data_IF_961981445864
#
_entry.id   IF_961981445864
#
_cell.length_a   1.000
_cell.length_b   1.000
_cell.length_c   1.000
_cell.angle_alpha   90.00
_cell.angle_beta   90.00
_cell.angle_gamma   90.00
#
_symmetry.space_group_name_H-M   'P 1'
#
loop_
_entity.id
_entity.type
_entity.pdbx_description
1 polymer ?
#
# COMPACT_ATOMS: atom_id res chain seq x y z
N UNK A 1 -22.97 -15.01 18.52
CA UNK A 1 -23.42 -13.86 17.45
C UNK A 1 -24.29 -13.20 16.99
N UNK A 2 -24.36 -11.94 16.92
CA UNK A 2 -25.92 -11.05 16.47
C UNK A 2 -26.47 -11.24 15.43
N UNK A 3 -26.15 -12.52 14.24
CA UNK A 3 -26.89 -12.77 12.87
C UNK A 3 -26.14 -11.64 11.97
N UNK A 4 -25.20 -10.80 12.49
CA UNK A 4 -24.97 -9.79 11.40
C UNK A 4 -23.59 -10.11 10.58
N UNK A 5 -24.14 -10.45 9.56
CA UNK A 5 -22.58 -10.78 8.49
C UNK A 5 -21.51 -9.52 8.66
N UNK A 6 -19.96 -10.28 8.46
CA UNK A 6 -18.60 -9.08 8.52
C UNK A 6 -18.37 -9.47 7.07
N UNK A 7 -17.92 -8.79 6.04
CA UNK A 7 -17.03 -8.65 5.28
C UNK A 7 -16.03 -7.88 5.53
N UNK A 8 -14.69 -8.55 4.99
CA UNK A 8 -13.70 -7.96 5.03
C UNK A 8 -13.38 -7.48 3.68
N UNK A 9 -12.97 -6.25 3.33
CA UNK A 9 -12.42 -5.16 2.69
C UNK A 9 -11.34 -5.88 2.90
N UNK A 10 -10.57 -6.87 2.01
CA UNK A 10 -8.63 -7.16 2.21
C UNK A 10 -8.20 -6.68 0.77
N UNK A 11 -8.57 -5.68 0.68
CA UNK A 11 -7.33 -4.98 -0.53
C UNK A 11 -5.86 -4.90 -0.42
N UNK A 12 -5.75 -5.27 0.75
CA UNK A 12 -4.26 -4.94 1.10
C UNK A 12 -4.03 -6.10 2.21
N UNK A 13 -4.73 -7.23 2.19
CA UNK A 13 -4.54 -8.02 3.16
C UNK A 13 -2.96 -8.51 3.52
N UNK A 14 -2.29 -8.88 2.34
CA UNK A 14 -1.00 -9.13 2.03
C UNK A 14 -0.28 -8.84 2.35
N UNK A 15 -0.14 -7.64 2.99
CA UNK A 15 0.48 -6.83 4.17
C UNK A 15 0.47 -6.65 5.65
N UNK A 16 -0.68 -7.62 6.18
CA UNK A 16 -1.28 -7.68 7.35
C UNK A 16 -0.25 -8.67 8.23
N UNK A 17 0.16 -9.68 7.63
CA UNK A 17 0.68 -11.03 8.59
C UNK A 17 2.07 -10.33 8.95
N UNK A 18 2.77 -10.08 8.86
CA UNK A 18 3.78 -9.13 9.65
C UNK A 18 3.46 -8.09 10.37
N UNK A 19 2.31 -7.80 10.96
CA UNK A 19 2.02 -7.42 12.04
C UNK A 19 1.13 -7.93 12.69
N UNK A 20 -0.17 -8.75 12.43
CA UNK A 20 -0.96 -9.78 13.32
C UNK A 20 -0.53 -10.67 13.72
N UNK A 21 0.59 -11.41 12.84
CA UNK A 21 1.55 -12.65 13.36
C UNK A 21 0.53 -13.36 12.99
N UNK A 22 -0.65 -13.57 12.19
CA UNK A 22 -1.62 -14.47 11.65
C UNK A 22 -1.57 -15.13 10.40
N UNK A 23 -2.07 -15.92 9.81
CA UNK A 23 -1.86 -16.91 9.10
C UNK A 23 -3.40 -15.68 7.97
N UNK A 24 -3.24 -15.58 6.50
CA UNK A 24 -4.32 -15.30 6.04
C UNK A 24 -5.78 -15.95 6.18
N UNK A 25 -5.51 -17.30 6.15
CA UNK A 25 -7.30 -18.27 7.15
C UNK A 25 -7.21 -17.90 8.57
N UNK A 26 -6.53 -17.66 8.97
CA UNK A 26 -7.16 -17.28 10.34
C UNK A 26 -7.92 -15.45 10.59
N UNK A 27 -6.98 -14.85 9.52
CA UNK A 27 -7.72 -13.68 9.50
C UNK A 27 -8.91 -13.55 9.05
N UNK A 28 -9.13 -14.83 7.96
CA UNK A 28 -10.22 -14.64 6.94
C UNK A 28 -11.53 -15.14 7.80
N UNK A 29 -11.14 -16.26 8.72
CA UNK A 29 -11.92 -17.27 9.69
C UNK A 29 -12.79 -16.30 10.50
N UNK A 30 -12.56 -15.11 10.64
CA UNK A 30 -13.06 -13.92 11.53
C UNK A 30 -14.59 -12.98 10.45
N UNK A 31 -14.18 -13.51 9.51
CA UNK A 31 -15.27 -13.03 8.37
C UNK A 31 -15.97 -13.57 7.71
N UNK A 32 -17.36 -13.17 6.95
CA UNK A 32 -18.20 -14.23 6.64
C UNK A 32 -18.16 -14.26 5.10
N UNK A 33 -17.45 -13.04 4.36
CA UNK A 33 -17.18 -13.05 3.13
C UNK A 33 -15.58 -11.96 3.43
N UNK A 34 -15.11 -11.97 1.89
CA UNK A 34 -13.75 -11.75 1.80
C UNK A 34 -13.41 -11.17 0.78
N UNK A 35 -12.98 -9.93 0.65
CA UNK A 35 -12.69 -9.37 -1.46
C UNK A 35 -11.02 -9.52 -1.06
N UNK A 36 -10.30 -9.70 -1.57
CA UNK A 36 -8.80 -9.67 -1.70
C UNK A 36 -8.47 -9.25 -3.24
N UNK A 37 -7.63 -7.97 -3.51
CA UNK A 37 -6.84 -7.08 -4.50
C UNK A 37 -5.93 -7.85 -5.13
N UNK A 38 -5.39 -8.25 -6.06
CA UNK A 38 -4.15 -8.69 -7.02
C UNK A 38 -3.34 -7.36 -7.40
N UNK A 39 -3.75 -6.56 -7.53
CA UNK A 39 -3.12 -5.30 -8.07
C UNK A 39 -2.48 -4.03 -7.12
N UNK A 40 -2.80 -4.52 -5.91
CA UNK A 40 -2.56 -3.22 -4.97
C UNK A 40 -1.05 -3.98 -5.00
N UNK A 41 -0.26 -4.64 -3.57
CA UNK A 41 0.41 -4.89 -3.21
C UNK A 41 1.42 -6.07 -3.99
N UNK A 42 0.42 -6.91 -4.69
CA UNK A 42 0.84 -8.36 -5.98
C UNK A 42 1.25 -7.62 -7.49
N UNK A 43 1.02 -6.39 -7.71
CA UNK A 43 0.84 -5.83 -8.79
C UNK A 43 0.85 -6.47 -10.00
N UNK A 44 -0.60 -7.30 -9.80
CA UNK A 44 -0.97 -7.86 -10.99
C UNK A 44 -1.60 -6.37 -11.81
N UNK A 45 -2.06 -6.97 -13.07
CA UNK A 45 -2.58 -5.77 -13.91
C UNK A 45 -3.72 -5.13 -13.38
N UNK A 46 -5.04 -6.23 -12.63
CA UNK A 46 -6.07 -6.02 -12.26
C UNK A 46 -6.77 -7.18 -11.26
N UNK A 47 -7.93 -7.24 -11.04
CA UNK A 47 -8.43 -8.65 -10.72
C UNK A 47 -8.52 -8.39 -8.96
N UNK A 48 -9.43 -9.31 -8.88
CA UNK A 48 -9.66 -9.99 -7.72
C UNK A 48 -10.02 -11.15 -6.71
N UNK A 49 -10.23 -11.90 -6.09
CA UNK A 49 -11.19 -12.67 -5.37
C UNK A 49 -12.11 -11.91 -4.45
N UNK A 50 -13.18 -12.54 -4.45
CA UNK A 50 -14.21 -12.88 -3.78
C UNK A 50 -14.32 -14.41 -3.35
N UNK A 51 -13.84 -14.60 -1.72
CA UNK A 51 -14.27 -15.53 -0.69
C UNK A 51 -15.58 -15.91 0.23
N UNK A 52 -16.13 -16.64 0.52
CA UNK A 52 -17.15 -16.88 1.68
C UNK A 52 -17.93 -18.64 0.89
N UNK A 53 -18.93 -18.27 1.54
CA UNK A 53 -19.65 -19.67 1.91
C UNK A 53 -20.17 -19.83 0.35
N UNK A 54 -20.63 -21.34 0.10
CA UNK A 54 -20.44 -21.70 -1.35
C UNK A 54 -22.46 -20.94 -1.98
N UNK A 55 -23.11 -21.10 -0.97
CA UNK A 55 -24.65 -20.46 -1.41
C UNK A 55 -24.10 -18.86 -1.85
N UNK A 56 -23.09 -18.21 -1.02
CA UNK A 56 -22.98 -16.34 -0.98
C UNK A 56 -22.28 -17.20 -2.49
N UNK A 57 -21.16 -17.41 -3.00
CA UNK A 57 -20.73 -17.50 -4.06
C UNK A 57 -20.89 -17.59 -5.18
N UNK A 58 -22.49 -18.75 -5.21
CA UNK A 58 -23.26 -19.22 -6.25
C UNK A 58 -24.16 -17.62 -6.42
N UNK A 59 -24.45 -17.05 -5.41
CA UNK A 59 -25.48 -16.28 -5.78
C UNK A 59 -24.44 -14.69 -6.40
N UNK A 60 -23.39 -14.20 -5.53
CA UNK A 60 -22.84 -13.25 -6.43
C UNK A 60 -21.88 -14.04 -7.92
N UNK A 61 -21.96 -15.06 -8.70
CA UNK A 61 -21.62 -15.18 -10.08
C UNK A 61 -23.02 -14.58 -10.90
N UNK A 62 -24.18 -15.05 -10.06
CA UNK A 62 -25.36 -14.24 -10.80
C UNK A 62 -25.17 -12.99 -11.62
N UNK A 63 -24.72 -12.15 -10.27
CA UNK A 63 -24.08 -10.50 -10.09
C UNK A 63 -23.08 -10.19 -11.00
N UNK A 64 -22.27 -11.47 -10.91
CA UNK A 64 -20.46 -10.80 -11.80
C UNK A 64 -21.37 -11.07 -13.41
N UNK A 65 -22.02 -11.83 -13.72
CA UNK A 65 -22.71 -12.17 -15.22
C UNK A 65 -23.93 -10.53 -15.18
N UNK A 66 -24.13 -10.04 -14.18
CA UNK A 66 -25.61 -9.12 -14.48
C UNK A 66 -24.86 -7.74 -14.56
N UNK A 67 -23.36 -7.83 -13.69
CA UNK A 67 -22.47 -6.86 -13.70
C UNK A 67 -21.66 -6.79 -15.35
N UNK A 68 -21.30 -7.66 -16.51
CA UNK A 68 -20.66 -8.02 -17.46
C UNK A 68 -19.21 -8.00 -17.22
N UNK A 69 -18.80 -8.42 -15.74
CA UNK A 69 -18.02 -9.23 -15.25
C UNK A 69 -17.68 -10.88 -15.28
N UNK A 70 -18.47 -11.27 -15.63
CA UNK A 70 -18.39 -13.18 -16.72
C UNK A 70 -17.71 -12.74 -17.78
N UNK A 71 -16.29 -12.44 -18.60
CA UNK A 71 -15.80 -12.01 -19.54
C UNK A 71 -15.98 -13.50 -19.98
N UNK A 72 -15.22 -13.56 -20.90
CA UNK A 72 -14.98 -14.83 -21.98
C UNK A 72 -13.61 -15.52 -21.67
N UNK A 73 -12.61 -14.65 -21.63
CA UNK A 73 -11.48 -14.92 -20.66
C UNK A 73 -11.04 -13.95 -19.70
N UNK A 74 -10.50 -14.35 -18.45
CA UNK A 74 -9.98 -13.62 -17.60
C UNK A 74 -8.30 -13.72 -17.57
N UNK A 75 -7.65 -15.05 -18.54
CA UNK A 75 -6.19 -15.41 -18.53
C UNK A 75 -4.96 -14.20 -18.09
N UNK A 76 -5.31 -13.23 -18.82
CA UNK A 76 -4.20 -12.04 -18.44
C UNK A 76 -4.30 -11.66 -17.04
N UNK A 77 -5.71 -11.80 -16.76
CA UNK A 77 -5.36 -11.40 -15.22
C UNK A 77 -4.74 -12.36 -14.16
N UNK A 78 -5.40 -13.69 -14.35
CA UNK A 78 -4.76 -14.04 -13.39
C UNK A 78 -4.00 -15.10 -13.71
N UNK A 79 -2.80 -15.13 -14.77
CA UNK A 79 -1.85 -14.95 -14.64
C UNK A 79 -0.65 -13.81 -13.91
N UNK A 80 -1.23 -12.30 -14.34
CA UNK A 80 -0.84 -11.45 -13.44
C UNK A 80 -0.56 -11.67 -11.79
N UNK A 81 -2.12 -11.82 -11.70
CA UNK A 81 -2.21 -12.46 -10.14
C UNK A 81 -1.08 -13.72 -9.83
N UNK A 82 -1.48 -14.88 -10.11
CA UNK A 82 -0.45 -15.83 -10.15
C UNK A 82 1.27 -15.30 -10.15
N UNK A 83 1.39 -14.62 -10.63
CA UNK A 83 2.71 -14.31 -10.80
C UNK A 83 3.31 -12.99 -9.66
N UNK A 84 2.68 -12.25 -9.08
CA UNK A 84 2.49 -11.31 -7.78
C UNK A 84 2.29 -12.51 -6.87
N UNK A 85 1.65 -13.13 -6.20
CA UNK A 85 1.37 -14.27 -5.41
C UNK A 85 3.18 -14.33 -5.30
N UNK A 86 3.85 -15.26 -6.60
CA UNK A 86 4.65 -16.60 -6.28
C UNK A 86 5.94 -15.53 -5.97
N UNK A 87 6.12 -14.38 -6.60
CA UNK A 87 7.31 -13.24 -6.69
C UNK A 87 7.55 -12.13 -5.57
N UNK A 88 6.10 -11.83 -5.36
CA UNK A 88 5.97 -10.96 -4.55
C UNK A 88 5.52 -10.84 -2.66
N UNK A 89 4.66 -11.59 -2.73
CA UNK A 89 4.03 -12.12 -1.64
C UNK A 89 5.04 -12.37 -0.86
N UNK A 90 6.25 -13.31 -1.15
CA UNK A 90 7.27 -13.72 -0.16
C UNK A 90 8.46 -12.34 0.38
N UNK A 91 8.13 -10.86 -0.29
CA UNK A 91 9.10 -10.09 -0.62
C UNK A 91 8.22 -9.46 1.01
N UNK A 92 6.94 -9.33 1.35
CA UNK A 92 6.10 -8.71 2.28
C UNK A 92 6.72 -7.94 3.36
N UNK A 93 7.22 -9.00 3.93
CA UNK A 93 8.21 -9.21 5.44
C UNK A 93 9.35 -7.98 5.44
N UNK A 94 10.25 -8.44 4.21
CA UNK A 94 11.18 -7.56 4.05
C UNK A 94 10.72 -6.04 3.92
N UNK A 95 9.79 -5.70 3.19
CA UNK A 95 9.00 -4.32 2.94
C UNK A 95 8.64 -3.85 3.76
N UNK A 96 8.06 -4.55 4.77
CA UNK A 96 7.51 -4.09 6.22
C UNK A 96 8.93 -3.82 6.65
N UNK A 97 9.67 -4.24 6.86
CA UNK A 97 11.33 -3.91 8.01
C UNK A 97 11.43 -2.49 7.56
N UNK A 98 11.92 -2.54 5.76
CA UNK A 98 12.16 -1.47 5.07
C UNK A 98 11.23 -0.57 5.13
N UNK A 99 9.93 -0.04 5.81
CA UNK A 99 8.91 0.77 5.47
C UNK A 99 9.40 1.16 6.71
N UNK A 100 9.82 0.52 8.02
CA UNK A 100 10.09 0.77 8.94
C UNK A 100 11.42 1.53 9.54
N UNK A 101 12.22 1.06 8.73
CA UNK A 101 13.67 2.12 8.47
C UNK A 101 13.30 3.09 7.52
N UNK A 102 12.61 3.55 6.66
CA UNK A 102 12.69 4.51 5.99
C UNK A 102 11.99 5.65 6.57
N UNK A 103 10.54 5.07 7.14
CA UNK A 103 10.18 5.89 8.17
C UNK A 103 10.38 6.58 9.37
N UNK A 104 11.38 5.70 10.02
CA UNK A 104 12.27 6.24 11.30
C UNK A 104 13.59 7.13 10.90
N UNK A 105 13.96 7.18 9.46
CA UNK A 105 14.35 8.09 9.44
C UNK A 105 13.87 9.66 8.61
N UNK A 106 12.96 9.51 8.04
CA UNK A 106 12.24 10.40 7.90
C UNK A 106 11.51 10.85 9.28
N UNK A 107 11.28 10.56 10.01
CA UNK A 107 10.87 11.04 11.47
C UNK A 107 12.20 11.66 12.25
N UNK A 108 13.03 12.04 11.51
CA UNK A 108 14.02 12.70 12.47
C UNK A 108 13.98 14.56 12.57
N UNK A 109 13.21 14.36 11.21
CA UNK A 109 13.11 15.89 10.58
C UNK A 109 11.34 16.65 11.69
N UNK A 110 11.92 17.46 12.22
CA UNK A 110 10.98 18.40 13.12
C UNK A 110 9.20 18.64 11.90
N UNK A 111 9.75 18.95 10.71
CA UNK A 111 8.93 19.08 9.69
C UNK A 111 8.41 18.23 9.30
N UNK A 112 8.70 16.49 9.83
CA UNK A 112 7.76 15.17 9.07
C UNK A 112 7.06 15.15 10.12
N UNK A 113 5.37 14.34 9.89
CA UNK A 113 5.03 12.99 10.61
C UNK A 113 4.66 11.59 9.61
N UNK A 114 5.14 10.85 10.45
CA UNK A 114 5.10 9.61 10.16
C UNK A 114 3.67 8.92 10.68
N UNK A 115 2.89 8.26 9.75
CA UNK A 115 1.02 7.64 10.34
C UNK A 115 1.22 6.45 9.41
N UNK A 116 0.99 5.59 10.66
CA UNK A 116 1.15 4.82 12.12
C UNK A 116 2.91 5.02 11.64
N UNK A 117 3.30 5.51 13.42
CA UNK A 117 4.68 5.58 13.47
C UNK A 117 5.42 4.89 14.99
N UNK A 118 5.83 3.52 14.33
CA UNK A 118 6.06 2.82 13.68
C UNK A 118 5.06 2.09 12.69
N UNK A 119 5.54 2.17 10.99
CA UNK A 119 5.03 1.45 9.94
C UNK A 119 4.31 -0.21 10.55
N UNK A 120 2.92 -0.31 10.75
CA UNK A 120 2.55 -1.38 10.57
C UNK A 120 2.82 -2.55 9.51
N UNK A 121 2.78 -1.78 8.38
CA UNK A 121 2.82 -2.75 7.15
C UNK A 121 3.52 -2.24 6.45
N UNK A 122 3.85 -2.22 4.39
CA UNK A 122 4.90 -1.70 3.73
C UNK A 122 4.34 -0.63 3.50
N UNK A 123 3.53 0.31 4.06
CA UNK A 123 2.40 1.33 3.79
C UNK A 123 2.65 2.15 4.81
N UNK A 124 2.75 3.57 4.75
CA UNK A 124 2.80 5.08 5.91
C UNK A 124 2.15 6.06 5.10
N UNK A 125 1.50 6.84 5.65
CA UNK A 125 1.58 8.03 5.32
C UNK A 125 2.40 8.94 6.15
N UNK A 126 2.88 9.83 5.16
CA UNK A 126 3.85 10.58 5.25
C UNK A 126 3.53 12.53 5.19
N UNK A 127 3.31 13.52 6.47
CA UNK A 127 2.71 14.52 6.03
C UNK A 127 3.98 15.55 5.89
N UNK A 128 4.49 16.75 5.63
CA UNK A 128 5.45 17.24 5.47
C UNK A 128 4.69 19.02 5.57
N UNK A 129 5.79 19.57 6.76
CA UNK A 129 5.13 20.85 6.41
C UNK A 129 5.00 21.69 5.58
N UNK A 130 4.22 22.74 5.17
CA UNK A 130 4.29 23.54 4.18
C UNK A 130 3.21 22.99 3.07
N UNK A 131 3.40 24.39 1.64
CA UNK A 131 2.43 23.85 0.71
C UNK A 131 3.11 22.98 -0.40
N UNK A 132 1.58 22.33 -0.46
CA UNK A 132 1.76 20.99 -1.30
C UNK A 132 2.58 21.12 -2.68
N UNK A 133 2.32 22.16 -3.31
CA UNK A 133 2.47 22.59 -4.63
C UNK A 133 4.15 22.78 -4.74
N UNK A 134 4.38 23.62 -3.84
CA UNK A 134 5.83 24.07 -3.67
C UNK A 134 6.76 23.19 -3.43
N UNK A 135 6.33 22.37 -2.37
CA UNK A 135 7.01 21.01 -2.12
C UNK A 135 7.37 19.75 -3.45
N UNK A 136 5.90 20.03 -3.72
CA UNK A 136 6.31 18.63 -5.01
C UNK A 136 6.84 19.77 -5.99
N UNK A 137 7.52 21.02 -6.34
CA UNK A 137 8.10 21.50 -7.15
C UNK A 137 9.62 21.05 -6.76
N UNK A 138 9.63 21.51 -5.44
CA UNK A 138 11.49 21.48 -5.15
C UNK A 138 11.47 19.72 -5.31
N UNK A 139 11.01 18.88 -4.85
CA UNK A 139 10.90 17.60 -4.65
C UNK A 139 11.34 17.31 -6.18
N UNK A 140 11.19 17.85 -7.20
CA UNK A 140 11.17 17.28 -8.63
C UNK A 140 12.71 17.67 -8.90
N UNK A 141 12.63 18.60 -8.66
CA UNK A 141 14.24 20.28 -9.02
C UNK A 141 15.55 18.75 -7.84
N UNK A 142 15.24 18.59 -6.66
CA UNK A 142 15.79 17.71 -6.05
C UNK A 142 16.15 16.38 -6.78
N UNK A 143 15.11 15.49 -7.22
CA UNK A 143 15.41 14.32 -7.67
C UNK A 143 15.91 14.67 -9.09
N UNK A 144 15.63 15.61 -10.06
CA UNK A 144 16.57 15.64 -11.43
C UNK A 144 17.73 15.85 -11.00
N UNK A 145 18.20 16.77 -9.85
CA UNK A 145 19.69 16.52 -9.35
C UNK A 145 20.11 15.58 -8.99
N UNK A 146 19.77 14.69 -8.11
CA UNK A 146 19.95 13.60 -7.67
C UNK A 146 20.04 12.04 -8.29
N UNK A 147 18.95 12.15 -8.68
CA UNK A 147 18.49 10.57 -9.44
C UNK A 147 17.10 10.00 -8.02
N UNK A 148 17.54 10.81 -7.00
CA UNK A 148 16.43 10.51 -5.86
C UNK A 148 15.09 10.98 -5.91
N UNK A 149 14.15 9.88 -6.16
CA UNK A 149 12.84 9.75 -6.47
C UNK A 149 11.85 9.14 -5.30
N UNK A 150 11.66 9.94 -3.90
CA UNK A 150 10.63 9.69 -2.69
C UNK A 150 9.78 9.30 -3.11
N UNK A 151 8.53 10.19 -4.03
CA UNK A 151 7.28 9.96 -4.24
C UNK A 151 6.82 10.76 -5.25
N UNK A 152 5.58 10.60 -5.65
CA UNK A 152 5.08 11.25 -7.06
C UNK A 152 4.55 12.79 -6.89
N UNK A 153 3.80 12.97 -5.96
CA UNK A 153 2.95 14.15 -5.46
C UNK A 153 2.78 14.60 -3.96
N UNK A 154 2.58 15.31 -3.86
CA UNK A 154 2.11 15.98 -2.56
C UNK A 154 0.40 16.61 -2.63
N UNK A 155 -0.27 16.56 -1.31
CA UNK A 155 -2.01 16.85 -1.99
C UNK A 155 -2.12 17.60 -0.35
N UNK A 156 -3.06 18.18 -0.35
CA UNK A 156 -3.54 18.83 1.01
C UNK A 156 -3.59 17.67 2.43
N UNK A 157 -3.28 17.94 3.45
CA UNK A 157 -3.33 17.55 4.24
C UNK A 157 -4.97 17.48 5.35
N UNK A 158 -5.43 16.54 6.25
CA UNK A 158 -6.06 17.16 6.98
C UNK A 158 -5.65 17.95 8.39
N UNK A 159 -4.47 17.94 8.12
CA UNK A 159 -3.87 19.12 9.15
C UNK A 159 -3.66 20.37 8.38
N UNK A 160 -3.77 21.28 9.49
CA UNK A 160 -3.84 22.98 8.91
C UNK A 160 -2.07 23.13 8.36
N UNK A 161 -1.46 23.57 7.60
CA UNK A 161 -0.19 23.69 7.11
C UNK A 161 0.79 23.03 6.75
N UNK A 162 0.37 21.19 7.02
CA UNK A 162 0.71 20.43 6.19
C UNK A 162 0.46 19.42 5.05
N UNK A 163 1.38 19.35 3.65
CA UNK A 163 1.36 18.43 2.50
C UNK A 163 1.28 16.87 2.91
N UNK A 164 0.18 16.40 2.33
CA UNK A 164 0.80 14.47 2.56
C UNK A 164 0.42 13.96 1.25
N UNK A 165 1.92 12.73 1.37
CA UNK A 165 1.53 11.73 0.50
C UNK A 165 1.42 10.29 1.24
N UNK A 166 1.17 9.01 0.28
CA UNK A 166 1.29 7.99 1.23
C UNK A 166 2.43 7.40 0.37
N UNK A 167 3.37 6.71 1.44
CA UNK A 167 4.61 5.90 1.05
C UNK A 167 4.28 4.54 1.08
N UNK A 168 4.25 3.90 -0.38
CA UNK A 168 4.42 2.14 -0.14
C UNK A 168 5.77 1.91 -0.39
N UNK A 169 6.13 0.96 -0.27
CA UNK A 169 7.79 0.38 0.18
C UNK A 169 7.23 -1.12 -0.77
N UNK A 170 7.93 -1.28 -2.25
CA UNK A 170 8.14 -2.03 -3.11
C UNK A 170 9.33 -2.49 -2.99
N UNK A 171 9.89 -3.26 -4.02
CA UNK A 171 11.02 -3.61 -5.03
C UNK A 171 11.93 -2.53 -5.04
N UNK A 172 11.65 -1.45 -5.74
CA UNK A 172 12.78 0.07 -6.38
C UNK A 172 12.60 0.61 -4.59
N UNK A 173 11.62 0.29 -3.59
CA UNK A 173 12.17 1.31 -2.64
C UNK A 173 13.19 0.34 -1.31
N UNK A 174 13.03 -1.23 -1.96
CA UNK A 174 14.00 -2.00 -1.08
C UNK A 174 15.42 -1.82 -1.63
N UNK A 175 15.87 -0.73 -2.76
CA UNK A 175 17.19 -0.79 -3.07
C UNK A 175 17.26 0.56 -3.00
N UNK A 176 16.44 1.43 -2.62
CA UNK A 176 17.08 2.96 -2.35
C UNK A 176 18.42 2.71 -1.50
N UNK A 177 19.18 3.61 -1.48
CA UNK A 177 20.32 3.67 -1.01
C UNK A 177 19.51 5.09 0.22
N UNK A 178 19.44 4.55 1.74
CA UNK A 178 19.07 5.46 2.98
C UNK A 178 19.60 6.30 2.80
N UNK A 179 21.23 6.30 2.78
CA UNK A 179 22.11 7.68 3.20
C UNK A 179 21.35 8.73 2.79
N UNK A 180 20.85 8.75 1.33
CA UNK A 180 20.61 9.88 0.49
C UNK A 180 19.59 10.43 0.95
N UNK A 181 18.71 9.90 2.33
CA UNK A 181 17.59 10.66 2.40
C UNK A 181 17.40 11.62 3.32
N UNK A 182 18.71 11.70 4.17
CA UNK A 182 18.94 12.79 5.23
C UNK A 182 19.12 14.25 4.04
N UNK A 183 20.38 14.00 2.99
CA UNK A 183 20.40 15.58 1.99
C UNK A 183 19.38 15.70 1.22
N UNK A 184 18.48 14.89 0.99
CA UNK A 184 17.11 14.83 0.23
C UNK A 184 16.63 15.60 1.11
N UNK A 185 16.44 15.63 2.30
CA UNK A 185 15.06 15.80 3.37
C UNK A 185 15.60 17.42 3.67
N UNK A 186 17.03 17.43 3.85
CA UNK A 186 17.14 18.73 4.13
C UNK A 186 17.02 19.82 3.09
N UNK A 187 17.18 19.41 1.96
CA UNK A 187 16.69 20.38 1.00
C UNK A 187 15.75 20.54 0.62
N UNK A 188 14.71 19.86 0.80
CA UNK A 188 13.66 19.32 0.28
C UNK A 188 12.56 20.54 1.45
N UNK A 189 12.92 20.30 2.36
CA UNK A 189 12.29 21.21 3.94
C UNK A 189 12.85 22.07 4.08
N UNK A 190 14.12 23.05 3.36
CA UNK A 190 14.48 24.30 3.68
C UNK A 190 13.29 25.49 4.06
N UNK A 191 13.31 26.50 4.80
CA UNK A 191 12.77 27.38 4.85
C UNK A 191 12.04 28.36 3.67
#
# INVERSE_FOLDING_TARGET
>A
AKGIPIHLDGARIWQCQSFYQKTYAEIAALFDSIYVSFYKDLGGLAGCLLMGATDFIQQSRVWQRRHGGNLYTQAPFVAAARLGLRRRLPMMAGWVTRAREIASRLAAFDQVIVNPNPPHVNLFQLYLKGDPVALTQRHHEIAAATGTYLFHRLGPAPIPGFAMTEMHIWENASQLDLDCLAPFMTELLRP
#
